data_IF_578080323951
#
_entry.id   IF_578080323951
#
_cell.length_a   1.000
_cell.length_b   1.000
_cell.length_c   1.000
_cell.angle_alpha   90.00
_cell.angle_beta   90.00
_cell.angle_gamma   90.00
#
_symmetry.space_group_name_H-M   'P 1'
#
loop_
_entity.id
_entity.type
_entity.pdbx_description
1 polymer ?
#
# COMPACT_ATOMS: atom_id res chain seq x y z
N UNK A 1 -23.60 8.84 -14.24
CA UNK A 1 -23.43 7.71 -14.31
C UNK A 1 -22.25 7.41 -14.85
N UNK A 2 -21.57 6.87 -15.18
CA UNK A 2 -20.22 6.44 -16.27
C UNK A 2 -20.27 5.08 -17.36
N UNK A 3 -21.55 4.70 -16.72
CA UNK A 3 -21.96 3.76 -17.67
C UNK A 3 -20.60 2.74 -17.76
N UNK A 4 -19.84 2.56 -16.96
CA UNK A 4 -18.80 1.32 -17.62
C UNK A 4 -19.41 0.00 -17.67
N UNK A 5 -18.29 -0.49 -19.00
CA UNK A 5 -18.50 -1.80 -19.02
C UNK A 5 -17.83 -2.74 -17.90
N UNK A 6 -17.94 -3.86 -17.77
CA UNK A 6 -17.81 -5.52 -16.72
C UNK A 6 -15.61 -5.10 -17.14
N UNK A 7 -15.61 -5.36 -18.22
CA UNK A 7 -14.24 -5.11 -19.06
C UNK A 7 -13.45 -3.81 -18.37
N UNK A 8 -14.47 -2.53 -18.35
CA UNK A 8 -13.57 -1.34 -17.96
C UNK A 8 -13.65 -1.38 -16.38
N UNK A 9 -14.56 -2.04 -15.84
CA UNK A 9 -14.83 -2.07 -14.30
C UNK A 9 -13.11 -3.56 -14.00
N UNK A 10 -13.15 -4.22 -14.57
CA UNK A 10 -12.11 -5.53 -14.76
C UNK A 10 -10.55 -4.75 -14.41
N UNK A 11 -10.80 -3.66 -15.69
CA UNK A 11 -9.17 -3.05 -15.88
C UNK A 11 -8.99 -2.18 -14.80
N UNK A 12 -9.66 -1.48 -14.00
CA UNK A 12 -10.10 -0.23 -12.90
C UNK A 12 -9.42 -0.81 -11.80
N UNK A 13 -10.21 -1.76 -11.42
CA UNK A 13 -10.15 -2.79 -10.01
C UNK A 13 -9.07 -3.95 -9.94
N UNK A 14 -8.57 -4.06 -11.22
CA UNK A 14 -7.36 -5.39 -11.10
C UNK A 14 -5.78 -4.47 -11.43
N UNK A 15 -5.88 -4.27 -13.44
CA UNK A 15 -4.55 -4.09 -14.10
C UNK A 15 -3.96 -2.82 -13.77
N UNK A 16 -4.77 -1.90 -14.42
CA UNK A 16 -4.35 -0.57 -13.65
C UNK A 16 -4.09 -0.16 -12.30
N UNK A 17 -4.15 -0.48 -11.46
CA UNK A 17 -3.79 -0.29 -9.79
C UNK A 17 -2.79 -1.34 -10.17
N UNK A 18 -3.00 -2.82 -10.19
CA UNK A 18 -1.86 -3.24 -9.80
C UNK A 18 -0.66 -3.24 -10.22
N UNK A 19 -0.39 -3.20 -11.80
CA UNK A 19 0.96 -2.56 -12.85
C UNK A 19 1.88 -1.28 -11.72
N UNK A 20 0.57 -0.37 -11.62
CA UNK A 20 1.39 0.96 -10.87
C UNK A 20 2.07 0.41 -9.59
N UNK A 21 1.45 -0.19 -8.83
CA UNK A 21 1.55 -0.59 -7.32
C UNK A 21 2.72 -1.42 -7.47
N UNK A 22 2.63 -2.44 -8.45
CA UNK A 22 4.02 -3.04 -8.47
C UNK A 22 5.47 -2.20 -8.96
N UNK A 23 5.38 -1.61 -9.79
CA UNK A 23 6.70 -0.56 -10.32
C UNK A 23 7.03 0.54 -9.84
N UNK A 24 5.94 1.12 -8.80
CA UNK A 24 6.51 2.22 -7.91
C UNK A 24 7.03 1.65 -6.81
N UNK A 25 6.55 0.41 -6.21
CA UNK A 25 6.71 -0.08 -5.25
C UNK A 25 8.23 -0.53 -5.19
N UNK A 26 9.14 -0.91 -6.09
CA UNK A 26 10.00 -0.96 -6.02
C UNK A 26 10.85 0.06 -5.93
N UNK A 27 10.84 1.50 -6.17
CA UNK A 27 11.86 2.55 -6.57
C UNK A 27 11.23 3.24 -5.31
N UNK A 28 10.03 2.88 -4.75
CA UNK A 28 9.84 3.56 -3.39
C UNK A 28 10.28 2.63 -2.40
N UNK A 29 10.54 1.33 -2.16
CA UNK A 29 10.97 0.66 -1.33
C UNK A 29 12.52 1.41 -1.62
N UNK A 30 13.35 1.12 -2.60
CA UNK A 30 14.64 1.60 -2.68
C UNK A 30 14.78 3.38 -2.11
N UNK A 31 14.28 4.22 -1.80
CA UNK A 31 13.94 5.62 -1.92
C UNK A 31 13.67 5.58 0.00
N UNK A 32 12.80 4.43 0.38
CA UNK A 32 13.06 4.29 2.04
C UNK A 32 14.13 3.75 2.84
N UNK A 33 15.43 3.21 1.75
CA UNK A 33 16.57 2.31 2.13
C UNK A 33 17.25 3.69 2.91
N UNK A 34 17.04 4.93 2.10
CA UNK A 34 17.95 5.85 2.41
C UNK A 34 16.79 7.45 3.24
N UNK A 35 15.85 7.84 2.69
CA UNK A 35 15.26 8.35 2.97
C UNK A 35 14.43 8.47 4.84
N UNK A 36 13.70 9.50 5.03
CA UNK A 36 12.84 9.39 6.14
C UNK A 36 11.51 8.65 6.29
N UNK A 37 11.55 7.23 6.87
CA UNK A 37 10.31 6.51 6.04
C UNK A 37 8.93 7.14 6.93
N UNK A 38 9.45 7.79 7.45
CA UNK A 38 7.62 8.27 8.32
C UNK A 38 7.37 9.30 7.15
N UNK A 39 8.29 9.93 6.58
CA UNK A 39 7.61 11.28 5.88
C UNK A 39 6.82 9.69 4.34
N UNK A 40 8.38 9.25 3.82
CA UNK A 40 7.39 8.11 2.61
C UNK A 40 6.13 7.73 3.15
N UNK A 41 5.85 7.11 4.42
CA UNK A 41 4.51 6.65 4.84
C UNK A 41 3.30 7.66 4.83
N UNK A 42 3.51 8.69 5.29
CA UNK A 42 2.39 9.68 5.40
C UNK A 42 1.99 10.51 4.02
N UNK A 43 3.38 10.85 2.96
CA UNK A 43 3.30 11.18 2.03
C UNK A 43 2.42 10.28 1.13
N UNK A 44 2.72 9.01 1.29
CA UNK A 44 2.00 8.05 0.68
C UNK A 44 0.53 7.54 0.95
N UNK A 45 0.49 7.79 1.97
CA UNK A 45 -1.00 7.48 2.75
C UNK A 45 -2.08 8.97 1.93
N UNK A 46 -1.15 10.24 2.25
CA UNK A 46 -1.82 11.18 1.30
C UNK A 46 -2.12 11.05 0.01
N UNK A 47 -1.42 10.93 -0.38
CA UNK A 47 -1.85 10.67 -2.23
C UNK A 47 -2.72 9.58 -2.67
N UNK A 48 -2.44 8.45 -1.80
CA UNK A 48 -3.83 7.07 -1.79
C UNK A 48 -5.12 7.85 -1.58
N UNK A 49 -5.40 8.70 -0.73
CA UNK A 49 -6.10 9.17 0.45
C UNK A 49 -6.90 10.09 -0.97
N UNK A 50 -6.23 11.53 -1.16
CA UNK A 50 -6.13 12.26 -1.99
C UNK A 50 -6.79 11.67 -3.65
N UNK A 51 -5.91 10.76 -4.15
CA UNK A 51 -6.52 10.27 -5.12
C UNK A 51 -7.89 9.57 -4.73
N UNK A 52 -8.27 9.00 -4.15
CA UNK A 52 -9.48 8.10 -3.32
C UNK A 52 -10.42 9.06 -3.33
N UNK A 53 -10.48 10.34 -2.89
CA UNK A 53 -11.04 11.23 -3.00
C UNK A 53 -11.78 11.81 -3.68
N UNK A 54 -10.95 11.92 -4.90
CA UNK A 54 -10.47 12.59 -6.04
C UNK A 54 -11.48 11.58 -6.81
N UNK A 55 -11.50 10.66 -6.66
CA UNK A 55 -12.34 9.95 -7.81
C UNK A 55 -13.83 9.57 -7.36
N UNK A 56 -13.70 10.38 -6.66
CA UNK A 56 -15.64 10.74 -6.09
C UNK A 56 -16.05 12.11 -6.92
N UNK A 57 -14.96 12.78 -7.42
CA UNK A 57 -15.46 13.86 -8.17
C UNK A 57 -14.85 13.86 -9.77
N UNK A 58 -14.47 12.58 -10.39
CA UNK A 58 -14.61 12.44 -11.60
C UNK A 58 -15.70 12.40 -12.76
N UNK A 59 -15.50 12.74 -13.78
CA UNK A 59 -16.59 13.00 -14.88
C UNK A 59 -16.70 12.15 -15.65
N UNK A 60 -15.58 11.24 -15.97
CA UNK A 60 -15.26 10.25 -17.04
C UNK A 60 -14.26 9.59 -16.51
N UNK A 61 -14.67 7.88 -17.52
CA UNK A 61 -13.19 7.18 -17.41
C UNK A 61 -11.77 7.69 -17.10
N UNK A 62 -11.56 7.75 -17.95
CA UNK A 62 -10.29 8.37 -17.94
C UNK A 62 -9.92 9.10 -16.54
N UNK A 63 -10.36 9.81 -16.48
CA UNK A 63 -10.19 10.39 -14.81
C UNK A 63 -9.95 9.90 -13.86
N UNK A 64 -11.23 8.50 -13.90
CA UNK A 64 -10.78 7.71 -13.02
C UNK A 64 -9.95 6.51 -13.48
N UNK A 65 -9.69 6.14 -14.24
CA UNK A 65 -8.20 5.62 -14.66
C UNK A 65 -7.08 5.77 -14.00
N UNK A 66 -6.97 7.59 -14.39
CA UNK A 66 -5.79 8.18 -13.57
C UNK A 66 -5.57 8.30 -12.06
N UNK A 67 -6.67 8.56 -11.50
CA UNK A 67 -7.33 8.85 -10.20
C UNK A 67 -7.10 7.00 -9.02
N UNK A 68 -7.42 5.97 -10.22
CA UNK A 68 -6.79 4.47 -9.81
C UNK A 68 -4.87 4.45 -9.68
N UNK A 69 -4.37 4.53 -11.22
CA UNK A 69 -3.01 4.78 -10.68
C UNK A 69 -2.44 5.41 -9.77
N UNK A 70 -2.83 6.67 -9.66
CA UNK A 70 -2.32 7.33 -8.47
C UNK A 70 -2.44 6.79 -6.90
N UNK A 71 -3.80 5.81 -6.72
CA UNK A 71 -3.58 5.37 -5.40
C UNK A 71 -2.99 4.34 -6.01
N UNK A 72 -2.96 3.66 -6.68
CA UNK A 72 -1.44 2.49 -6.56
C UNK A 72 -0.34 3.17 -6.55
N UNK A 73 0.14 3.94 -7.23
CA UNK A 73 1.38 4.64 -6.72
C UNK A 73 1.41 5.13 -5.28
N UNK A 74 0.74 5.53 -4.82
CA UNK A 74 0.64 6.16 -3.64
C UNK A 74 0.77 5.01 -2.59
N UNK A 75 -0.47 4.00 -2.87
CA UNK A 75 -0.54 2.67 -1.96
C UNK A 75 1.32 2.18 -1.81
N UNK A 76 1.86 1.74 -2.46
CA UNK A 76 3.27 1.31 -3.13
C UNK A 76 3.66 1.53 -1.94
N UNK A 77 3.91 2.88 -1.03
CA UNK A 77 5.14 3.18 -0.59
C UNK A 77 3.86 2.90 1.09
N UNK A 78 3.44 2.75 1.31
CA UNK A 78 2.96 2.16 2.66
C UNK A 78 3.55 0.89 3.35
N UNK A 79 3.66 -0.11 2.87
CA UNK A 79 4.12 -1.49 3.36
C UNK A 79 5.58 -1.71 3.86
N UNK A 80 6.08 -1.39 2.56
CA UNK A 80 7.38 -1.41 3.08
C UNK A 80 8.74 -0.77 3.73
N UNK A 81 8.27 1.13 3.99
CA UNK A 81 8.75 1.46 4.97
C UNK A 81 8.30 1.26 6.66
N UNK A 82 6.60 0.67 6.66
CA UNK A 82 6.35 0.42 7.51
C UNK A 82 6.57 -0.82 8.57
N UNK A 83 7.23 -2.20 7.38
CA UNK A 83 7.55 -3.51 8.13
C UNK A 83 9.38 -2.61 8.07
N UNK A 84 9.82 -2.06 7.46
CA UNK A 84 10.99 -1.52 8.04
C UNK A 84 11.41 -1.20 9.24
N UNK A 85 10.18 0.09 9.82
CA UNK A 85 9.95 0.59 10.64
C UNK A 85 9.62 -0.20 12.62
N UNK A 86 8.95 -1.03 12.06
CA UNK A 86 8.93 -2.21 12.61
C UNK A 86 9.57 -2.95 12.94
N UNK A 87 10.31 -3.69 12.50
CA UNK A 87 11.58 -3.86 12.50
C UNK A 87 12.63 -3.37 12.90
N UNK A 88 13.08 -2.26 13.66
CA UNK A 88 13.70 -1.41 14.41
C UNK A 88 13.55 -1.27 15.60
N UNK A 89 11.28 -0.98 15.49
CA UNK A 89 11.23 -0.73 16.96
C UNK A 89 11.60 -2.35 17.94
N UNK A 90 11.03 -3.17 17.13
CA UNK A 90 10.31 -4.48 17.95
C UNK A 90 11.63 -5.35 17.88
N UNK A 91 12.54 -6.35 18.70
CA UNK A 91 13.40 -7.14 18.83
C UNK A 91 12.36 -8.38 18.56
N UNK A 92 13.56 -9.16 17.07
CA UNK A 92 13.50 -10.11 17.20
C UNK A 92 12.19 -11.84 17.39
N UNK A 93 12.35 -11.58 18.86
CA UNK A 93 11.57 -12.43 19.07
C UNK A 93 10.06 -12.00 19.63
N UNK A 94 9.48 -10.50 19.07
CA UNK A 94 8.50 -9.85 18.78
C UNK A 94 7.82 -9.37 17.76
N UNK A 95 8.98 -9.05 16.97
CA UNK A 95 8.82 -8.57 15.34
C UNK A 95 7.32 -9.76 14.78
N UNK A 96 7.52 -10.62 14.69
CA UNK A 96 6.32 -11.68 14.30
C UNK A 96 5.16 -11.19 14.79
N UNK A 97 5.10 -11.21 16.31
CA UNK A 97 3.43 -10.63 16.96
C UNK A 97 3.28 -8.87 16.18
N UNK A 98 4.25 -8.38 16.58
CA UNK A 98 4.05 -7.00 15.74
C UNK A 98 3.74 -6.98 14.54
N UNK A 99 3.83 -7.27 13.51
CA UNK A 99 3.81 -7.52 12.31
C UNK A 99 2.71 -8.32 12.02
N UNK A 100 2.04 -9.25 12.84
CA UNK A 100 0.74 -9.76 12.74
C UNK A 100 -0.29 -8.37 12.93
N UNK A 101 -0.25 -7.94 14.39
CA UNK A 101 -0.95 -6.71 14.94
C UNK A 101 -1.45 -5.83 13.64
N UNK A 102 0.14 -5.19 13.61
CA UNK A 102 -0.05 -4.59 11.62
C UNK A 102 -0.88 -5.06 10.38
N UNK A 103 -0.68 -6.24 10.25
CA UNK A 103 -1.59 -7.03 9.02
C UNK A 103 -2.87 -7.22 9.42
N UNK A 104 -3.52 -6.73 11.09
CA UNK A 104 -4.91 -7.60 11.38
C UNK A 104 -5.65 -5.76 10.64
N UNK A 105 -5.00 -4.78 10.66
CA UNK A 105 -5.54 -3.39 9.88
C UNK A 105 -5.50 -3.70 8.55
N UNK A 106 -5.46 -4.64 7.71
CA UNK A 106 -5.67 -5.00 6.54
C UNK A 106 -6.87 -5.67 6.42
N UNK A 107 -7.67 -6.49 7.53
CA UNK A 107 -8.56 -7.34 7.30
C UNK A 107 -9.74 -6.65 8.39
N UNK A 108 -9.49 -5.27 9.20
CA UNK A 108 -10.29 -4.24 9.15
C UNK A 108 -10.62 -3.62 8.22
N UNK A 109 -9.57 -2.93 7.41
CA UNK A 109 -9.77 -2.02 6.45
C UNK A 109 -10.84 -2.57 5.26
N UNK A 110 -10.69 -4.06 5.29
CA UNK A 110 -11.49 -4.92 4.45
C UNK A 110 -12.58 -4.42 4.88
N UNK A 111 -13.22 -5.29 5.59
CA UNK A 111 -14.56 -5.64 6.68
C UNK A 111 -15.26 -4.17 6.53
N UNK A 112 -14.79 -3.01 7.36
CA UNK A 112 -14.91 -1.73 7.03
C UNK A 112 -15.64 -0.95 5.51
N UNK A 113 -14.57 -1.05 5.28
CA UNK A 113 -14.68 -0.75 2.97
C UNK A 113 -15.44 -1.45 2.94
N UNK A 114 -16.19 -2.50 2.95
CA UNK A 114 -17.38 -3.16 2.39
C UNK A 114 -18.46 -2.62 3.36
N UNK A 115 -18.11 -2.63 4.32
CA UNK A 115 -19.51 -2.32 5.15
C UNK A 115 -19.98 -0.83 5.05
N UNK A 116 -19.33 -0.25 5.16
CA UNK A 116 -19.50 1.40 5.16
C UNK A 116 -19.46 1.84 3.67
N UNK A 117 -18.56 1.63 2.85
CA UNK A 117 -18.76 1.74 1.34
C UNK A 117 -19.78 1.34 0.75
N UNK A 118 -20.03 -0.17 1.06
CA UNK A 118 -21.55 -0.23 0.43
C UNK A 118 -22.81 0.54 1.36
N UNK A 119 -23.09 0.75 1.92
CA UNK A 119 -23.70 1.57 2.89
C UNK A 119 -23.86 3.08 2.15
N UNK A 120 -23.15 3.57 2.44
CA UNK A 120 -22.53 4.77 1.79
C UNK A 120 -23.17 4.90 0.01
N UNK A 121 -22.54 3.78 -0.54
CA UNK A 121 -23.26 3.79 -2.26
C UNK A 121 -24.98 3.72 -1.85
N UNK A 122 -25.17 2.68 -1.31
CA UNK A 122 -26.55 2.67 -1.37
C UNK A 122 -27.19 3.90 -1.18
N UNK A 123 -27.01 4.78 0.42
CA UNK A 123 -28.07 5.96 0.45
C UNK A 123 -27.52 7.13 0.10
N UNK A 124 -25.95 6.97 -0.45
CA UNK A 124 -25.54 8.61 -1.30
C UNK A 124 -24.94 8.44 -2.55
N UNK A 125 -24.55 7.42 -2.76
CA UNK A 125 -24.25 6.98 -4.35
C UNK A 125 -22.54 6.78 -3.63
N UNK A 126 -22.11 6.55 -4.91
CA UNK A 126 -20.59 6.03 -4.90
C UNK A 126 -19.67 6.75 -4.91
N UNK A 127 -20.05 8.06 -5.45
CA UNK A 127 -19.37 9.75 -5.53
C UNK A 127 -19.22 9.91 -3.97
N UNK A 128 -20.25 9.91 -3.18
CA UNK A 128 -19.70 10.29 -1.81
C UNK A 128 -19.17 8.95 -1.14
N UNK A 129 -19.41 8.00 -1.37
CA UNK A 129 -18.46 6.74 -0.61
C UNK A 129 -17.01 7.01 -0.75
N UNK A 130 -16.62 7.46 -2.27
CA UNK A 130 -15.12 7.82 -2.10
C UNK A 130 -14.56 8.99 -1.34
N UNK A 131 -15.36 10.15 -1.82
CA UNK A 131 -15.06 11.28 -0.42
C UNK A 131 -15.10 10.71 0.80
N UNK A 132 -15.92 10.12 1.31
CA UNK A 132 -15.95 10.22 2.78
C UNK A 132 -14.67 9.22 3.02
N UNK A 133 -14.39 7.99 2.19
CA UNK A 133 -13.19 6.98 2.74
C UNK A 133 -12.05 8.12 2.61
N UNK A 134 -11.95 8.77 1.45
CA UNK A 134 -10.47 9.50 1.56
C UNK A 134 -10.62 10.93 2.19
N UNK A 135 -11.29 11.50 2.51
CA UNK A 135 -11.45 12.30 3.20
C UNK A 135 -10.19 12.17 4.64
N UNK A 136 -10.66 11.27 5.22
CA UNK A 136 -10.02 11.05 6.74
C UNK A 136 -8.37 10.47 6.76
N UNK A 137 -8.05 9.68 5.79
CA UNK A 137 -7.21 9.22 5.48
C UNK A 137 -6.18 10.41 4.90
N UNK A 138 -6.83 11.43 4.16
CA UNK A 138 -6.09 12.80 3.90
C UNK A 138 -5.78 13.42 5.85
N UNK A 139 -6.39 13.42 6.55
CA UNK A 139 -5.92 13.94 7.75
C UNK A 139 -5.32 13.35 8.79
N UNK A 140 -5.15 11.62 8.54
CA UNK A 140 -4.57 11.20 9.19
C UNK A 140 -3.00 10.69 8.85
N UNK A 141 -2.93 11.34 7.74
CA UNK A 141 -1.86 11.67 6.74
C UNK A 141 -0.77 12.68 7.51
N UNK A 142 -1.51 13.20 7.86
CA UNK A 142 -1.13 14.47 8.52
C UNK A 142 -0.85 14.39 10.29
N UNK A 143 -2.12 13.73 10.82
CA UNK A 143 -1.52 13.03 12.24
C UNK A 143 -0.68 12.33 12.09
N UNK A 144 -0.66 11.08 11.08
CA UNK A 144 1.32 10.93 11.11
C UNK A 144 2.54 11.24 11.21
N UNK A 145 2.35 12.49 10.08
CA UNK A 145 3.90 13.46 10.55
C UNK A 145 3.70 14.12 11.82
N UNK A 146 3.20 14.43 12.26
CA UNK A 146 2.90 14.74 13.36
C UNK A 146 3.02 14.36 15.01
N UNK A 147 2.90 12.79 14.96
CA UNK A 147 3.02 12.14 15.78
C UNK A 147 4.12 10.81 16.27
N UNK A 148 3.87 10.72 14.70
CA UNK A 148 5.11 9.12 14.53
C UNK A 148 6.37 9.83 14.09
N UNK A 149 7.03 9.20 14.74
CA UNK A 149 8.93 9.62 15.30
C UNK A 149 9.26 8.67 14.13
N UNK A 150 10.54 9.11 13.47
CA UNK A 150 11.09 7.75 13.02
C UNK A 150 12.54 7.20 13.91
N UNK A 151 11.86 5.76 13.37
CA UNK A 151 12.71 5.01 14.30
C UNK A 151 14.65 5.08 13.69
N UNK A 152 15.59 5.15 14.79
CA UNK A 152 16.59 5.14 14.62
C UNK A 152 17.05 3.41 13.93
N UNK A 153 17.63 3.62 12.52
CA UNK A 153 17.81 2.60 11.88
C UNK A 153 18.98 1.67 12.48
N UNK A 154 18.47 -0.08 12.64
CA UNK A 154 19.35 -0.47 13.17
C UNK A 154 19.72 -0.59 14.65
N UNK A 155 18.29 0.06 15.60
CA UNK A 155 18.34 0.22 16.62
C UNK A 155 18.69 -0.91 17.50
N UNK A 156 17.81 -2.02 17.09
CA UNK A 156 17.87 -2.98 18.02
C UNK A 156 18.67 -4.22 17.41
N UNK A 157 19.21 -4.19 16.11
CA UNK A 157 20.26 -4.87 15.58
C UNK A 157 21.84 -4.54 16.40
N UNK A 158 21.61 -3.55 16.48
CA UNK A 158 23.66 -3.01 17.17
C UNK A 158 24.59 -2.86 15.50
N UNK A 159 23.78 -3.06 14.53
CA UNK A 159 24.63 -2.68 13.10
C UNK A 159 24.36 -1.42 13.09
N UNK A 160 25.53 -0.49 12.92
CA UNK A 160 26.27 0.48 11.68
C UNK A 160 25.51 -0.02 10.55
N UNK A 161 23.97 0.22 10.61
CA UNK A 161 23.56 0.35 8.63
C UNK A 161 24.60 1.35 7.33
N UNK A 162 25.74 0.37 6.79
CA UNK A 162 26.21 1.66 6.38
C UNK A 162 25.71 1.54 5.13
N UNK A 163 25.20 2.26 4.94
CA UNK A 163 24.09 2.84 3.55
C UNK A 163 24.29 2.12 1.90
N UNK A 164 25.79 1.33 2.20
CA UNK A 164 25.71 0.65 0.90
C UNK A 164 25.16 0.25 -0.36
N UNK A 165 24.06 0.98 -1.23
CA UNK A 165 22.98 0.13 -1.87
C UNK A 165 23.29 -1.09 -2.49
N UNK A 166 23.13 -2.00 -1.85
CA UNK A 166 23.42 -3.26 -2.90
C UNK A 166 22.45 -3.03 -4.45
N UNK A 167 23.51 -2.81 -5.88
CA UNK A 167 22.54 -3.09 -7.12
C UNK A 167 21.50 -3.89 -7.21
N UNK A 168 20.51 -3.23 -8.23
CA UNK A 168 19.30 -4.20 -7.98
C UNK A 168 19.37 -5.10 -8.56
N UNK A 169 20.40 -5.15 -9.60
CA UNK A 169 20.34 -6.78 -10.05
C UNK A 169 21.56 -7.70 -9.08
N UNK A 170 22.02 -7.50 -8.45
CA UNK A 170 22.23 -8.14 -7.37
C UNK A 170 21.12 -8.83 -6.43
N UNK A 171 20.40 -7.99 -6.30
CA UNK A 171 19.24 -8.54 -4.85
C UNK A 171 18.52 -9.34 -6.10
N UNK A 172 17.64 -9.16 -7.28
CA UNK A 172 17.05 -9.91 -7.70
C UNK A 172 18.04 -11.19 -8.34
N UNK A 173 19.31 -10.58 -8.43
CA UNK A 173 19.71 -12.59 -8.46
C UNK A 173 20.22 -13.28 -7.21
N UNK A 174 20.17 -12.94 -6.10
CA UNK A 174 20.10 -13.25 -4.92
C UNK A 174 19.01 -13.96 -4.34
N UNK A 175 17.49 -13.19 -4.69
CA UNK A 175 16.26 -13.52 -4.64
C UNK A 175 16.09 -14.74 -5.60
N UNK A 176 16.83 -14.66 -6.98
CA UNK A 176 16.09 -15.80 -7.66
C UNK A 176 16.96 -17.11 -7.56
N UNK A 177 18.22 -16.91 -6.88
CA UNK A 177 19.09 -18.27 -6.31
C UNK A 177 18.45 -18.58 -5.41
N UNK A 178 17.53 -18.18 -4.73
CA UNK A 178 16.98 -18.49 -3.47
C UNK A 178 15.70 -19.49 -3.68
N UNK A 179 15.65 -20.78 -3.45
CA UNK A 179 14.29 -21.30 -4.15
C UNK A 179 13.21 -21.74 -2.51
N UNK A 180 13.90 -21.10 -1.44
CA UNK A 180 13.01 -20.49 -0.43
C UNK A 180 11.65 -19.55 -0.90
N UNK A 181 12.74 -18.60 -1.39
CA UNK A 181 11.98 -17.34 -1.89
C UNK A 181 10.80 -17.54 -2.86
N UNK A 182 11.50 -18.43 -4.36
CA UNK A 182 10.85 -19.01 -5.17
C UNK A 182 9.31 -19.62 -5.05
N UNK A 183 9.84 -20.32 -4.19
CA UNK A 183 8.50 -21.30 -3.77
C UNK A 183 7.43 -20.39 -2.68
N UNK A 184 7.65 -19.43 -1.90
CA UNK A 184 6.78 -18.53 -0.90
C UNK A 184 6.30 -17.97 -1.86
N UNK A 185 7.54 -17.09 -2.74
CA UNK A 185 6.72 -16.37 -3.71
C UNK A 185 5.65 -16.49 -4.61
N UNK A 186 5.73 -17.65 -5.09
CA UNK A 186 5.17 -18.87 -6.32
C UNK A 186 3.53 -18.89 -5.48
N UNK A 187 3.61 -19.51 -4.02
CA UNK A 187 2.64 -20.01 -3.05
C UNK A 187 1.75 -18.36 -2.90
N UNK A 188 2.42 -17.51 -2.37
CA UNK A 188 1.78 -15.99 -2.24
C UNK A 188 0.86 -15.59 -3.48
N UNK A 189 1.80 -15.82 -4.62
CA UNK A 189 0.58 -15.49 -6.09
C UNK A 189 -0.03 -16.33 -6.21
N UNK A 190 -0.10 -17.72 -6.11
CA UNK A 190 -1.97 -18.23 -5.97
C UNK A 190 -2.46 -18.22 -5.30
N UNK A 191 -2.07 -17.72 -3.99
CA UNK A 191 -3.01 -17.18 -2.83
C UNK A 191 -3.50 -15.84 -3.09
N UNK A 192 -2.78 -15.13 -3.53
CA UNK A 192 -3.61 -13.81 -3.75
C UNK A 192 -4.03 -13.86 -5.20
N UNK A 193 -4.13 -14.28 -5.96
CA UNK A 193 -4.52 -14.83 -7.51
C UNK A 193 -5.86 -15.12 -7.12
N UNK A 194 -6.10 -16.52 -6.22
CA UNK A 194 -7.04 -17.38 -5.80
C UNK A 194 -8.23 -16.19 -5.07
N UNK A 195 -8.09 -15.49 -3.92
CA UNK A 195 -8.54 -14.73 -3.32
C UNK A 195 -8.89 -13.46 -4.19
N UNK A 196 -7.78 -12.85 -5.53
CA UNK A 196 -8.76 -11.75 -6.01
C UNK A 196 -9.88 -11.92 -7.02
N UNK A 197 -9.88 -13.31 -7.26
CA UNK A 197 -11.22 -14.24 -8.31
C UNK A 197 -12.44 -14.18 -7.66
N UNK A 198 -12.58 -14.82 -6.20
CA UNK A 198 -13.23 -15.20 -5.55
C UNK A 198 -14.26 -13.96 -4.57
N UNK A 199 -13.55 -12.67 -4.47
CA UNK A 199 -14.37 -11.29 -4.85
C UNK A 199 -15.27 -10.78 -5.45
#
# INVERSE_FOLDING_TARGET
DLSLSDSQLGLLTGFAFAIFYVTAGIPIARWADHANRRNIVAGSLFIWSFMTALSGMVQNYTQLVLARIGVGIGEAGGSPPSHSMISDIFPPNRRATALGFYSTGVSFGILFGFLFGGWLNEYFGWRTAFLVVGIPGVFLSGLIMLTLREPTRGLIEQKTVTAESVPLKKVIQTLWESRTFRHLSLAASLNAFSGYSTA
#
